data_IF_199097646727
#
_entry.id   IF_199097646727
#
_cell.length_a   1.000
_cell.length_b   1.000
_cell.length_c   1.000
_cell.angle_alpha   90.00
_cell.angle_beta   90.00
_cell.angle_gamma   90.00
#
_symmetry.space_group_name_H-M   'P 1'
#
loop_
_entity.id
_entity.type
_entity.pdbx_description
1 polymer ?
#
# COMPACT_ATOMS: atom_id res chain seq x y z
N UNK A 1 10.90 15.92 -8.40
CA UNK A 1 9.25 15.42 -7.72
C UNK A 1 9.20 15.63 -5.97
N UNK A 2 8.44 16.24 -5.93
CA UNK A 2 8.14 16.91 -4.49
C UNK A 2 7.38 15.79 -3.74
N UNK A 3 7.70 15.98 -2.38
CA UNK A 3 6.76 15.13 -1.51
C UNK A 3 5.42 14.35 -1.62
N UNK A 4 5.15 15.74 -1.97
CA UNK A 4 3.12 15.46 -2.25
C UNK A 4 3.00 14.56 -3.74
N UNK A 5 3.60 15.08 -4.80
CA UNK A 5 3.85 14.14 -5.89
C UNK A 5 4.42 12.96 -5.75
N UNK A 6 5.26 12.88 -5.40
CA UNK A 6 5.49 11.05 -4.56
C UNK A 6 4.51 10.40 -4.04
N UNK A 7 3.95 10.74 -2.97
CA UNK A 7 3.09 10.38 -2.65
C UNK A 7 1.43 10.10 -2.88
N UNK A 8 1.14 10.79 -3.49
CA UNK A 8 -0.16 10.66 -5.09
C UNK A 8 0.49 9.70 -5.78
N UNK A 9 1.77 9.64 -6.00
CA UNK A 9 2.03 8.44 -7.21
C UNK A 9 1.95 6.88 -6.72
N UNK A 10 2.54 7.34 -5.24
CA UNK A 10 2.91 6.09 -4.67
C UNK A 10 1.36 5.33 -4.30
N UNK A 11 -0.16 6.28 -4.08
CA UNK A 11 -0.94 5.96 -4.11
C UNK A 11 -2.17 5.44 -5.05
N UNK A 12 -1.82 6.01 -6.11
CA UNK A 12 -2.10 5.30 -7.60
C UNK A 12 -1.33 3.69 -7.64
N UNK A 13 -0.39 4.04 -7.22
CA UNK A 13 0.70 2.31 -7.42
C UNK A 13 -0.40 1.43 -6.25
N UNK A 14 -0.22 1.83 -5.53
CA UNK A 14 -0.59 0.57 -4.52
C UNK A 14 -2.52 0.33 -5.04
N UNK A 15 -3.06 1.45 -5.27
CA UNK A 15 -4.20 1.42 -6.12
C UNK A 15 -4.57 -0.04 -6.80
N UNK A 16 -3.30 0.39 -8.29
CA UNK A 16 -3.32 -0.80 -8.99
C UNK A 16 -2.37 -2.12 -8.61
N UNK A 17 -1.83 -2.33 -7.46
CA UNK A 17 -1.47 -3.51 -7.19
C UNK A 17 -1.98 -4.16 -5.92
N UNK A 18 -2.80 -3.88 -5.52
CA UNK A 18 -4.13 -4.46 -4.71
C UNK A 18 -4.94 -4.77 -5.28
N UNK A 19 -5.15 -4.53 -6.81
CA UNK A 19 -6.37 -5.41 -7.83
C UNK A 19 -5.67 -7.02 -8.00
N UNK A 20 -4.18 -6.66 -8.10
CA UNK A 20 -3.53 -8.23 -8.04
C UNK A 20 -3.85 -9.11 -6.74
N UNK A 21 -3.59 -8.42 -6.05
CA UNK A 21 -4.62 -9.51 -4.66
C UNK A 21 -5.63 -9.78 -4.77
N UNK A 22 -6.73 -8.68 -5.11
CA UNK A 22 -8.00 -8.87 -5.22
C UNK A 22 -8.54 -10.09 -6.70
N UNK A 23 -7.56 -10.46 -7.29
CA UNK A 23 -7.53 -11.65 -8.26
C UNK A 23 -7.33 -13.31 -7.69
N UNK A 24 -6.55 -13.14 -6.57
CA UNK A 24 -6.54 -14.05 -6.22
C UNK A 24 -7.09 -14.77 -4.92
N UNK A 25 -7.01 -16.18 -4.29
CA UNK A 25 -7.04 -16.18 -3.16
C UNK A 25 -6.50 -15.92 -2.00
N UNK A 26 -6.45 -15.20 -1.01
CA UNK A 26 -5.70 -14.77 0.40
C UNK A 26 -6.61 -15.75 1.19
N UNK A 27 -5.90 -15.78 2.29
CA UNK A 27 -6.65 -16.65 3.65
C UNK A 27 -5.95 -15.96 5.07
N UNK A 28 -6.99 -15.52 5.67
CA UNK A 28 -6.67 -15.92 7.36
C UNK A 28 -5.89 -15.16 7.88
N UNK A 29 -4.49 -14.65 7.91
CA UNK A 29 -3.65 -13.65 8.23
C UNK A 29 -3.21 -13.23 6.92
N UNK A 30 -3.19 -13.42 5.76
CA UNK A 30 -3.12 -12.39 4.58
C UNK A 30 -4.04 -11.57 4.28
N UNK A 31 -5.38 -11.94 4.69
CA UNK A 31 -6.73 -11.13 4.85
C UNK A 31 -6.00 -9.86 5.51
N UNK A 32 -5.88 -10.24 6.92
CA UNK A 32 -6.22 -9.23 7.98
C UNK A 32 -4.53 -8.13 7.74
N UNK A 33 -3.41 -8.83 6.89
CA UNK A 33 -2.18 -8.15 6.39
C UNK A 33 -2.88 -6.95 5.17
N UNK A 34 -3.53 -7.35 4.46
CA UNK A 34 -4.44 -6.47 3.13
C UNK A 34 -5.16 -5.72 3.72
N UNK A 35 -5.95 -5.72 4.58
CA UNK A 35 -7.12 -5.19 5.26
C UNK A 35 -6.28 -3.73 6.02
N UNK A 36 -5.18 -4.28 6.43
CA UNK A 36 -4.32 -3.59 7.50
C UNK A 36 -3.40 -2.84 6.09
N UNK A 37 -3.54 -3.31 5.22
CA UNK A 37 -2.49 -2.26 4.12
C UNK A 37 -3.55 -1.12 3.99
N UNK A 38 -4.35 -1.53 3.42
CA UNK A 38 -6.12 -0.60 2.88
C UNK A 38 -5.85 0.43 4.22
N UNK A 39 -6.30 0.16 5.27
CA UNK A 39 -6.32 1.21 6.26
C UNK A 39 -4.94 2.18 6.14
N UNK A 40 -3.49 1.58 6.37
CA UNK A 40 -2.89 2.56 6.11
C UNK A 40 -2.94 3.77 4.49
N UNK A 41 -3.41 3.10 3.47
CA UNK A 41 -3.81 4.04 2.25
C UNK A 41 -5.04 4.69 2.76
N UNK A 42 -5.75 4.40 3.28
CA UNK A 42 -6.39 5.81 3.92
C UNK A 42 -5.94 7.07 4.82
N UNK A 43 -5.01 6.34 6.17
CA UNK A 43 -4.56 6.77 6.94
C UNK A 43 -3.19 8.18 6.04
N UNK A 44 -2.56 7.31 5.00
CA UNK A 44 -2.48 8.20 3.83
C UNK A 44 -2.81 9.30 3.18
N UNK A 45 -4.35 9.50 3.11
CA UNK A 45 -4.77 10.24 2.46
C UNK A 45 -5.11 11.21 3.38
N UNK A 46 -5.61 10.48 4.79
CA UNK A 46 -6.24 11.83 5.74
C UNK A 46 -4.82 12.54 6.21
N UNK A 47 -3.73 12.38 6.22
CA UNK A 47 -2.63 12.66 6.64
C UNK A 47 -1.72 13.85 5.34
N UNK A 48 -1.96 13.62 4.26
CA UNK A 48 -1.76 14.23 2.86
C UNK A 48 -2.77 15.43 3.12
N UNK A 49 -4.11 15.59 3.63
CA UNK A 49 -4.86 16.34 3.67
C UNK A 49 -4.84 17.31 4.88
N UNK A 50 -4.17 17.04 5.86
CA UNK A 50 -3.69 17.43 7.11
C UNK A 50 -2.55 18.46 6.83
N UNK A 51 -1.69 17.95 5.70
CA UNK A 51 -0.40 18.87 5.26
C UNK A 51 1.13 18.49 6.09
N UNK A 52 0.47 17.09 6.69
CA UNK A 52 1.27 15.98 7.58
C UNK A 52 1.86 14.99 6.58
N UNK A 53 3.35 15.46 5.39
CA UNK A 53 3.25 14.69 4.55
C UNK A 53 4.38 13.79 4.88
N UNK A 54 4.89 13.84 6.06
CA UNK A 54 5.82 12.76 6.52
C UNK A 54 5.28 11.64 6.97
N UNK A 55 3.98 11.90 8.00
CA UNK A 55 3.63 10.60 8.57
C UNK A 55 2.80 10.15 7.01
N UNK A 56 2.26 10.94 6.46
CA UNK A 56 1.22 10.32 5.30
C UNK A 56 2.27 9.77 3.97
N UNK A 57 3.73 10.23 4.48
CA UNK A 57 4.84 9.00 3.62
C UNK A 57 5.23 8.05 3.87
N UNK A 58 5.22 8.02 6.14
CA UNK A 58 5.10 6.78 6.43
C UNK A 58 4.33 5.61 6.43
N UNK A 59 2.45 6.03 6.32
CA UNK A 59 1.94 5.32 5.97
C UNK A 59 1.55 4.56 4.90
N UNK A 60 2.11 5.44 4.05
CA UNK A 60 2.14 4.60 2.09
C UNK A 60 3.22 3.67 2.16
N UNK A 61 3.80 4.21 2.34
CA UNK A 61 5.48 3.29 2.37
C UNK A 61 5.37 1.49 3.22
N UNK A 62 4.50 1.98 4.62
CA UNK A 62 4.11 0.96 5.07
C UNK A 62 3.10 -0.13 4.49
N UNK A 63 2.29 0.82 3.85
CA UNK A 63 1.07 0.00 3.49
C UNK A 63 1.22 -1.03 1.97
N UNK A 64 2.44 -0.30 1.39
CA UNK A 64 3.42 -0.83 0.10
C UNK A 64 3.83 -2.04 0.51
N UNK A 65 4.95 -2.30 2.03
CA UNK A 65 5.44 -3.26 2.54
C UNK A 65 4.61 -4.08 2.75
N UNK A 66 3.57 -4.08 3.51
CA UNK A 66 2.63 -4.94 4.15
C UNK A 66 1.79 -5.61 2.49
N UNK A 67 1.60 -4.88 1.38
CA UNK A 67 0.89 -5.46 0.19
C UNK A 67 1.68 -6.28 -0.53
N UNK A 68 3.29 -5.62 -1.05
CA UNK A 68 4.57 -6.65 -1.34
C UNK A 68 5.15 -7.31 -0.77
N UNK A 69 4.54 -7.82 0.75
CA UNK A 69 5.07 -9.38 1.44
C UNK A 69 4.05 -9.91 0.69
N UNK A 70 2.77 -9.79 0.80
CA UNK A 70 1.85 -10.66 0.07
C UNK A 70 1.48 -10.88 -1.73
N UNK A 71 2.18 -10.13 -1.79
CA UNK A 71 2.66 -10.34 -3.42
C UNK A 71 3.82 -11.38 -3.71
N UNK A 72 4.51 -11.04 -2.63
CA UNK A 72 5.86 -12.32 -2.74
C UNK A 72 5.47 -13.58 -2.79
N UNK A 73 4.37 -13.76 -1.35
CA UNK A 73 4.11 -15.09 -0.92
C UNK A 73 3.35 -15.57 -2.29
N UNK A 74 2.70 -15.06 -2.92
CA UNK A 74 2.00 -15.48 -4.34
C UNK A 74 2.91 -15.22 -5.36
N UNK A 75 4.38 -15.11 -5.51
CA UNK A 75 4.69 -14.87 -6.55
C UNK A 75 4.49 -13.88 -7.80
N UNK A 76 3.36 -12.89 -7.19
CA UNK A 76 2.92 -12.43 -8.00
C UNK A 76 4.72 -10.86 -8.63
N UNK A 77 4.89 -10.41 -7.30
CA UNK A 77 6.66 -10.01 -8.16
C UNK A 77 7.65 -11.55 -8.07
N UNK A 78 8.83 -10.91 -9.13
CA UNK A 78 9.74 -12.03 -8.28
C UNK A 78 10.94 -11.24 -7.85
N UNK A 79 11.54 -11.73 -6.60
CA UNK A 79 12.81 -11.14 -6.55
C UNK A 79 13.53 -11.43 -7.79
N UNK A 80 14.16 -10.55 -8.52
CA UNK A 80 15.28 -9.78 -9.57
C UNK A 80 16.58 -11.27 -9.25
#
# INVERSE_FOLDING_TARGET
MDAIDRIKKDLDLFAKNIKEIESIKINGEEEKIVEMAKNYRDDTRYYLEQNDHLTSFGCITYAHGLLDAVRLLHNIIKDE
#
